data_IF_418659773838
#
_entry.id   IF_418659773838
#
_cell.length_a   1.000
_cell.length_b   1.000
_cell.length_c   1.000
_cell.angle_alpha   90.00
_cell.angle_beta   90.00
_cell.angle_gamma   90.00
#
_symmetry.space_group_name_H-M   'P 1'
#
loop_
_entity.id
_entity.type
_entity.pdbx_description
1 polymer ?
#
# COMPACT_ATOMS: atom_id res chain seq x y z
N UNK A 1 -18.49 70.63 40.54
CA UNK A 1 -18.75 70.18 39.01
C UNK A 1 -17.99 68.59 39.37
N UNK A 2 -18.20 67.43 38.79
CA UNK A 2 -18.34 66.21 38.77
C UNK A 2 -18.13 65.80 37.11
N UNK A 3 -17.10 65.50 36.82
CA UNK A 3 -16.80 65.08 35.31
C UNK A 3 -17.13 63.49 35.20
N UNK A 4 -18.00 63.50 34.62
CA UNK A 4 -18.68 62.25 34.23
C UNK A 4 -17.76 61.48 33.40
N UNK A 5 -17.05 60.82 34.12
CA UNK A 5 -16.18 59.66 32.91
C UNK A 5 -17.22 58.45 32.24
N UNK A 6 -17.75 58.72 30.79
CA UNK A 6 -18.52 58.11 30.23
C UNK A 6 -17.66 57.11 30.01
N UNK A 7 -17.98 55.75 30.55
CA UNK A 7 -17.10 54.60 30.34
C UNK A 7 -18.01 54.16 28.74
N UNK A 8 -17.49 53.78 27.84
CA UNK A 8 -18.26 53.21 26.59
C UNK A 8 -18.07 51.41 26.61
N UNK A 9 -19.23 50.88 26.26
CA UNK A 9 -19.41 49.75 26.26
C UNK A 9 -17.47 48.90 25.78
N UNK A 10 -17.11 48.25 26.30
CA UNK A 10 -16.10 47.50 25.59
C UNK A 10 -17.29 46.19 25.29
N UNK A 11 -17.48 46.02 24.31
CA UNK A 11 -18.23 44.81 23.39
C UNK A 11 -17.17 43.98 23.42
N UNK A 12 -17.56 42.64 24.21
CA UNK A 12 -16.82 41.56 24.53
C UNK A 12 -16.37 40.93 22.48
N UNK A 13 -15.22 41.08 22.37
CA UNK A 13 -14.52 40.66 20.88
C UNK A 13 -15.06 39.17 21.09
N UNK A 14 -15.89 38.63 19.94
CA UNK A 14 -15.56 37.17 19.58
C UNK A 14 -14.15 36.35 20.12
N UNK A 15 -14.49 35.17 21.08
CA UNK A 15 -13.13 34.92 21.66
C UNK A 15 -13.43 33.76 20.51
N UNK A 16 -11.62 34.20 19.88
CA UNK A 16 -11.18 33.06 18.51
C UNK A 16 -11.17 31.63 19.23
N UNK A 17 -12.54 30.92 18.79
CA UNK A 17 -11.85 29.26 19.30
C UNK A 17 -11.06 29.02 18.47
N UNK A 18 -9.96 29.08 18.85
CA UNK A 18 -9.21 27.79 17.83
C UNK A 18 -9.60 26.34 17.94
N UNK A 19 -10.25 26.15 17.22
CA UNK A 19 -10.52 24.84 17.13
C UNK A 19 -9.35 23.85 16.31
N UNK A 20 -8.49 22.80 17.00
CA UNK A 20 -7.53 22.47 16.67
C UNK A 20 -8.14 21.52 15.58
N UNK A 21 -7.30 21.92 14.30
CA UNK A 21 -7.68 21.60 12.60
C UNK A 21 -7.43 19.88 12.88
N UNK A 22 -8.27 18.99 12.34
CA UNK A 22 -8.49 17.62 11.91
C UNK A 22 -7.34 17.07 11.50
N UNK A 23 -6.03 16.24 11.66
CA UNK A 23 -5.33 15.81 11.77
C UNK A 23 -5.24 14.81 10.79
N UNK A 24 -6.53 14.26 10.75
CA UNK A 24 -6.71 12.96 9.93
C UNK A 24 -7.81 13.33 8.77
N UNK A 25 -7.91 12.33 7.80
CA UNK A 25 -9.28 12.58 6.82
C UNK A 25 -10.55 11.75 7.66
N UNK A 26 -11.54 12.04 7.11
CA UNK A 26 -12.39 10.86 8.07
C UNK A 26 -12.29 9.88 7.20
N UNK A 27 -13.03 8.81 7.79
CA UNK A 27 -13.41 7.57 8.07
C UNK A 27 -13.67 6.94 6.10
N UNK A 28 -14.98 7.70 5.99
CA UNK A 28 -14.93 7.39 4.20
C UNK A 28 -14.29 8.08 3.46
N UNK A 29 -13.22 9.01 3.83
CA UNK A 29 -12.38 9.16 2.80
C UNK A 29 -10.92 8.65 2.83
N UNK A 30 -10.43 7.90 4.35
CA UNK A 30 -9.32 6.89 4.43
C UNK A 30 -9.88 5.81 3.61
N UNK A 31 -11.21 5.28 3.71
CA UNK A 31 -11.36 4.00 3.42
C UNK A 31 -11.67 3.91 1.38
N UNK A 32 -12.30 5.31 0.71
CA UNK A 32 -12.11 5.57 -0.77
C UNK A 32 -10.68 5.61 -1.20
N UNK A 33 -10.02 6.11 -0.34
CA UNK A 33 -8.56 6.16 -0.92
C UNK A 33 -7.95 4.79 -0.62
N UNK A 34 -7.97 4.33 0.12
CA UNK A 34 -7.33 2.60 0.15
C UNK A 34 -8.49 2.03 -1.06
N UNK A 35 -9.63 2.26 -0.77
CA UNK A 35 -9.84 0.77 -2.17
C UNK A 35 -9.11 1.36 -3.78
N UNK A 36 -9.39 2.85 -3.63
CA UNK A 36 -8.56 2.78 -4.99
C UNK A 36 -7.45 2.31 -5.19
N UNK A 37 -6.44 2.60 -3.81
CA UNK A 37 -4.77 2.42 -3.94
C UNK A 37 -4.75 0.72 -4.46
N UNK A 38 -5.68 0.40 -3.76
CA UNK A 38 -5.95 -1.86 -3.51
C UNK A 38 -6.37 -2.14 -5.22
N UNK A 39 -7.23 -1.34 -5.55
CA UNK A 39 -7.41 -2.00 -7.24
C UNK A 39 -6.63 -1.32 -7.79
N UNK A 40 -6.13 -0.44 -7.90
CA UNK A 40 -4.74 0.27 -9.03
C UNK A 40 -3.71 -0.95 -8.60
N UNK A 41 -3.15 -1.11 -7.37
CA UNK A 41 -1.91 -1.46 -7.54
C UNK A 41 -2.42 -3.40 -7.62
N UNK A 42 -3.67 -4.26 -6.99
CA UNK A 42 -4.23 -5.07 -8.29
C UNK A 42 -3.74 -5.05 -9.46
N UNK A 43 -3.97 -4.17 -10.07
CA UNK A 43 -3.98 -4.03 -11.84
C UNK A 43 -2.71 -4.14 -11.66
N UNK A 44 -2.23 -3.36 -11.77
CA UNK A 44 -0.38 -3.15 -11.95
C UNK A 44 0.17 -4.55 -11.67
N UNK A 45 -0.34 -5.21 -10.44
CA UNK A 45 0.11 -6.39 -9.87
C UNK A 45 -0.23 -7.77 -11.06
N UNK A 46 -1.33 -7.71 -11.47
CA UNK A 46 -2.26 -8.31 -12.89
C UNK A 46 -1.34 -8.45 -13.83
N UNK A 47 -1.19 -7.33 -14.73
CA UNK A 47 -0.72 -6.19 -15.80
C UNK A 47 1.18 -7.34 -15.79
N UNK A 48 1.77 -7.16 -14.57
CA UNK A 48 2.98 -7.40 -14.80
C UNK A 48 3.45 -8.92 -14.93
N UNK A 49 1.85 -9.62 -14.03
CA UNK A 49 2.41 -11.25 -13.73
C UNK A 49 1.72 -11.64 -15.02
N UNK A 50 1.07 -11.21 -15.73
CA UNK A 50 0.65 -11.81 -17.75
C UNK A 50 1.52 -10.92 -18.36
N UNK A 51 2.00 -10.15 -17.97
CA UNK A 51 3.45 -10.46 -19.15
C UNK A 51 4.49 -10.37 -18.62
N UNK A 52 5.53 -10.65 -17.34
CA UNK A 52 6.76 -11.87 -17.37
C UNK A 52 6.41 -13.15 -17.12
N UNK A 53 5.21 -13.45 -16.48
CA UNK A 53 5.18 -14.86 -15.84
C UNK A 53 3.83 -15.47 -15.95
N UNK A 54 3.06 -15.12 -17.24
CA UNK A 54 1.91 -15.97 -17.65
C UNK A 54 1.53 -17.56 -16.93
N UNK A 55 2.41 -18.26 -16.85
CA UNK A 55 2.06 -19.94 -16.78
C UNK A 55 1.76 -19.60 -14.91
N UNK A 56 2.50 -18.43 -13.63
CA UNK A 56 2.11 -18.38 -12.67
C UNK A 56 0.18 -17.50 -12.60
N UNK A 57 0.31 -16.70 -13.41
CA UNK A 57 -1.47 -16.30 -13.64
C UNK A 57 -2.20 -17.58 -13.55
N UNK A 58 -1.84 -18.29 -14.88
CA UNK A 58 -2.54 -19.42 -15.48
C UNK A 58 -2.44 -20.10 -14.00
N UNK A 59 -1.59 -20.88 -13.45
CA UNK A 59 -1.60 -21.69 -12.01
C UNK A 59 -2.70 -21.36 -11.03
N UNK A 60 -2.78 -20.15 -11.03
CA UNK A 60 -3.29 -19.39 -9.73
C UNK A 60 -4.81 -19.04 -10.20
N UNK A 61 -5.02 -19.37 -10.98
CA UNK A 61 -6.82 -19.08 -11.41
C UNK A 61 -6.88 -17.22 -11.54
N UNK A 62 -5.81 -16.46 -11.74
CA UNK A 62 -5.86 -15.10 -12.02
C UNK A 62 -6.42 -15.02 -13.53
N UNK A 63 -7.43 -15.14 -13.31
CA UNK A 63 -7.96 -14.80 -14.78
C UNK A 63 -8.59 -12.63 -14.75
N UNK A 64 -8.97 -12.20 -13.97
CA UNK A 64 -8.36 -10.66 -13.31
C UNK A 64 -7.53 -10.33 -12.33
N UNK A 65 -7.81 -8.85 -12.46
CA UNK A 65 -7.18 -8.06 -11.45
C UNK A 65 -7.44 -8.18 -10.22
N UNK A 66 -9.08 -8.49 -9.76
CA UNK A 66 -9.62 -8.49 -8.25
C UNK A 66 -9.12 -9.59 -7.71
N UNK A 67 -8.64 -11.00 -8.63
CA UNK A 67 -8.58 -12.38 -8.03
C UNK A 67 -6.95 -12.00 -7.75
N UNK A 68 -5.93 -11.57 -8.06
CA UNK A 68 -4.56 -11.23 -8.17
C UNK A 68 -4.48 -11.21 -6.12
N UNK A 69 -4.90 -11.07 -5.63
CA UNK A 69 -4.95 -10.42 -4.42
C UNK A 69 -3.42 -10.13 -3.55
N UNK A 70 -3.07 -8.86 -4.05
CA UNK A 70 -1.81 -8.33 -3.62
C UNK A 70 -0.68 -9.36 -2.52
N UNK A 71 -0.67 -9.86 -1.62
CA UNK A 71 -0.16 -10.42 -0.86
C UNK A 71 -0.11 -11.88 -1.45
N UNK A 72 -0.91 -12.12 -2.24
CA UNK A 72 -0.92 -13.87 -2.78
C UNK A 72 0.11 -13.20 -4.20
N UNK A 73 0.14 -12.38 -4.56
CA UNK A 73 0.61 -12.15 -5.91
C UNK A 73 2.15 -12.09 -5.27
N UNK A 74 2.82 -11.11 -4.39
CA UNK A 74 4.16 -11.35 -3.65
C UNK A 74 4.60 -12.65 -3.30
N UNK A 75 3.52 -13.31 -2.42
CA UNK A 75 3.81 -14.36 -2.00
C UNK A 75 4.41 -15.64 -3.10
N UNK A 76 3.65 -15.38 -4.12
CA UNK A 76 3.82 -16.50 -5.36
C UNK A 76 5.29 -16.09 -6.17
N UNK A 77 5.45 -14.71 -6.56
CA UNK A 77 6.39 -14.40 -6.97
C UNK A 77 7.66 -14.98 -6.18
N UNK A 78 7.62 -14.48 -4.95
CA UNK A 78 8.54 -15.00 -3.55
C UNK A 78 9.05 -15.78 -4.06
N UNK A 79 7.99 -17.18 -3.91
CA UNK A 79 8.46 -18.30 -4.14
C UNK A 79 9.29 -18.98 -5.39
N UNK A 80 8.47 -17.97 -6.51
CA UNK A 80 9.08 -18.63 -8.23
C UNK A 80 10.79 -18.34 -7.90
N UNK A 81 10.54 -16.99 -7.70
CA UNK A 81 12.35 -16.85 -7.24
C UNK A 81 12.75 -17.34 -6.28
N UNK A 82 12.63 -18.06 -5.51
CA UNK A 82 13.60 -19.48 -4.62
C UNK A 82 13.02 -20.96 -5.41
N UNK A 83 12.49 -21.28 -6.07
CA UNK A 83 12.49 -22.24 -6.73
C UNK A 83 13.32 -22.14 -8.42
N UNK A 84 13.66 -20.85 -8.64
CA UNK A 84 14.57 -20.56 -9.72
C UNK A 84 16.12 -20.71 -9.23
N UNK A 85 16.55 -20.00 -8.12
CA UNK A 85 17.76 -19.96 -7.28
C UNK A 85 17.86 -21.45 -6.84
N UNK A 86 17.27 -22.32 -6.46
CA UNK A 86 17.36 -23.44 -5.75
C UNK A 86 18.21 -24.74 -6.81
N UNK A 87 17.08 -24.17 -8.57
CA UNK A 87 17.45 -24.88 -9.54
C UNK A 87 18.47 -24.67 -9.85
N UNK A 88 19.09 -23.40 -10.12
CA UNK A 88 20.47 -23.10 -10.16
C UNK A 88 21.81 -23.83 -9.40
N UNK A 89 21.42 -24.10 -8.11
CA UNK A 89 22.23 -24.66 -7.08
C UNK A 89 22.94 -26.45 -7.74
N UNK A 90 21.39 -26.78 -7.86
CA UNK A 90 21.46 -27.96 -7.62
C UNK A 90 22.40 -28.36 -9.52
N UNK A 91 22.60 -27.29 -10.55
CA UNK A 91 23.13 -27.79 -11.69
C UNK A 91 24.87 -28.23 -11.29
N UNK A 92 25.15 -27.76 -10.54
CA UNK A 92 26.34 -27.69 -10.37
C UNK A 92 27.28 -28.93 -10.31
N UNK A 93 27.73 -29.32 -11.01
CA UNK A 93 28.71 -31.27 -11.13
C UNK A 93 28.94 -31.34 -9.72
N UNK A 94 29.10 -32.27 -8.93
CA UNK A 94 29.53 -32.54 -7.87
C UNK A 94 30.87 -33.47 -9.24
N UNK A 95 31.86 -32.82 -9.61
CA UNK A 95 32.74 -32.88 -10.07
C UNK A 95 33.96 -33.86 -8.71
N UNK A 96 33.52 -35.47 -9.17
CA UNK A 96 33.85 -36.46 -8.38
C UNK A 96 35.95 -36.36 -7.66
N UNK A 97 35.51 -36.22 -6.54
CA UNK A 97 36.81 -35.98 -5.94
C UNK A 97 36.55 -37.68 -5.51
N UNK A 98 37.39 -38.54 -6.33
CA UNK A 98 38.07 -39.96 -6.44
C UNK A 98 39.10 -39.91 -6.55
N UNK A 99 40.61 -39.47 -5.41
CA UNK A 99 42.07 -39.64 -5.09
C UNK A 99 42.03 -41.03 -5.50
N UNK A 100 42.89 -41.14 -5.99
CA UNK A 100 43.79 -42.71 -5.99
C UNK A 100 44.19 -43.22 -4.65
#
# INVERSE_FOLDING_TARGET
MGDEVKNLPVEPMPKSTTQPLPTSLPFPAQHRILRVLQQRLERSAFESIQKWHPQLGQTNGWDCAENVELHMAFRALDRKRRTHSASALLKIPKKGVNRL
#
